data_IF_281361017972
#
_entry.id   IF_281361017972
#
_cell.length_a   1.000
_cell.length_b   1.000
_cell.length_c   1.000
_cell.angle_alpha   90.00
_cell.angle_beta   90.00
_cell.angle_gamma   90.00
#
_symmetry.space_group_name_H-M   'P 1'
#
loop_
_entity.id
_entity.type
_entity.pdbx_description
1 polymer ?
#
# COMPACT_ATOMS: atom_id res chain seq x y z
N UNK A 1 -10.87 -28.34 11.59
CA UNK A 1 -9.56 -28.06 11.06
C UNK A 1 -9.83 -26.91 9.54
N UNK A 2 -10.00 -27.89 8.97
CA UNK A 2 -10.35 -27.43 7.26
C UNK A 2 -10.86 -25.81 7.05
N UNK A 3 -12.07 -25.54 7.59
CA UNK A 3 -12.30 -23.68 7.80
C UNK A 3 -11.37 -23.34 8.07
N UNK A 4 -10.68 -23.29 9.52
CA UNK A 4 -9.51 -22.54 9.94
C UNK A 4 -8.67 -22.43 9.28
N UNK A 5 -7.85 -23.54 8.46
CA UNK A 5 -6.75 -23.57 7.22
C UNK A 5 -7.06 -22.24 6.31
N UNK A 6 -8.54 -22.52 5.99
CA UNK A 6 -8.79 -21.49 4.70
C UNK A 6 -9.19 -20.11 5.11
N UNK A 7 -9.16 -19.86 6.76
CA UNK A 7 -9.21 -18.43 6.86
C UNK A 7 -8.22 -18.12 7.18
N UNK A 8 -7.03 -18.63 7.24
CA UNK A 8 -5.81 -18.04 7.78
C UNK A 8 -5.05 -17.89 6.16
N UNK A 9 -5.37 -18.61 5.37
CA UNK A 9 -4.88 -18.17 4.19
C UNK A 9 -5.28 -17.04 3.09
N UNK A 10 -6.66 -16.71 3.48
CA UNK A 10 -6.88 -15.31 2.85
C UNK A 10 -6.60 -14.05 3.89
N UNK A 11 -6.38 -14.98 5.30
CA UNK A 11 -5.68 -13.08 6.35
C UNK A 11 -4.32 -13.12 5.09
N UNK A 12 -3.47 -14.35 5.32
CA UNK A 12 -2.25 -14.35 4.59
C UNK A 12 -2.26 -13.37 3.10
N UNK A 13 -3.38 -13.94 2.27
CA UNK A 13 -3.44 -13.19 1.59
C UNK A 13 -3.63 -11.49 1.56
N UNK A 14 -4.28 -11.41 2.28
CA UNK A 14 -4.50 -9.77 2.59
C UNK A 14 -2.92 -8.82 2.85
N UNK A 15 -2.95 -10.00 4.00
CA UNK A 15 -1.36 -9.59 4.68
C UNK A 15 0.09 -9.38 3.72
N UNK A 16 -0.18 -9.95 2.69
CA UNK A 16 0.90 -10.06 1.32
C UNK A 16 0.57 -8.88 0.35
N UNK A 17 -1.00 -8.81 0.38
CA UNK A 17 -1.17 -7.65 -1.23
C UNK A 17 -0.99 -6.10 0.02
N UNK A 18 -1.25 -5.78 1.23
CA UNK A 18 -0.77 -4.94 1.93
C UNK A 18 0.77 -4.87 1.99
N UNK A 19 1.46 -5.69 2.35
CA UNK A 19 2.96 -5.93 2.60
C UNK A 19 3.65 -5.26 1.09
N UNK A 20 2.74 -5.75 0.32
CA UNK A 20 3.08 -5.55 -1.21
C UNK A 20 3.07 -3.91 -1.62
N UNK A 21 1.62 -3.63 -1.35
CA UNK A 21 1.57 -2.01 -1.32
C UNK A 21 2.68 -0.83 -0.54
N UNK A 22 2.83 -1.22 0.62
CA UNK A 22 4.06 -0.65 1.18
C UNK A 22 5.24 -1.08 0.66
N UNK A 23 5.84 -1.85 0.43
CA UNK A 23 7.11 -1.65 -0.30
C UNK A 23 7.12 -0.94 -1.21
N UNK A 24 6.34 -1.35 -2.31
CA UNK A 24 5.84 -0.73 -3.59
C UNK A 24 5.85 1.10 -3.25
N UNK A 25 4.43 1.34 -2.53
CA UNK A 25 5.30 2.92 -2.06
C UNK A 25 6.04 3.79 -1.45
N UNK A 26 6.97 2.64 -0.60
CA UNK A 26 7.96 3.18 -0.80
C UNK A 26 9.45 3.18 -1.51
N UNK A 27 9.16 2.49 -2.15
CA UNK A 27 10.16 2.53 -3.30
C UNK A 27 9.58 3.64 -4.87
N UNK A 28 8.17 3.69 -4.31
CA UNK A 28 7.93 5.00 -5.44
C UNK A 28 8.07 6.36 -4.91
N UNK A 29 7.96 6.70 -3.57
CA UNK A 29 8.52 7.62 -2.98
C UNK A 29 10.19 8.08 -3.06
N UNK A 30 11.14 6.74 -2.54
CA UNK A 30 12.18 6.81 -2.85
C UNK A 30 12.39 7.49 -4.44
N UNK A 31 12.20 7.21 -5.13
CA UNK A 31 12.20 7.27 -6.76
C UNK A 31 11.26 9.12 -7.03
N UNK A 32 10.53 8.96 -6.83
CA UNK A 32 10.23 10.30 -6.94
C UNK A 32 11.13 11.73 -6.26
N UNK A 33 11.21 11.10 -4.97
CA UNK A 33 12.76 11.88 -4.13
C UNK A 33 13.94 12.07 -5.11
N UNK A 34 14.49 11.29 -5.65
CA UNK A 34 15.62 11.07 -6.15
C UNK A 34 15.66 11.53 -7.35
N UNK A 35 14.40 11.51 -7.93
CA UNK A 35 14.60 12.70 -9.49
C UNK A 35 14.56 13.82 -9.18
N UNK A 36 13.66 14.31 -7.73
CA UNK A 36 13.69 15.84 -7.64
C UNK A 36 15.25 16.23 -7.44
N UNK A 37 15.61 15.33 -6.70
CA UNK A 37 17.13 15.64 -6.57
C UNK A 37 18.11 15.63 -7.37
N UNK A 38 17.73 15.04 -8.62
CA UNK A 38 18.30 15.12 -9.94
C UNK A 38 18.66 16.53 -11.03
N UNK A 39 17.26 17.06 -10.79
CA UNK A 39 16.35 17.97 -11.36
C UNK A 39 16.85 19.32 -10.50
N UNK A 40 16.70 19.21 -9.12
CA UNK A 40 17.29 20.74 -8.59
C UNK A 40 19.19 20.61 -8.96
N UNK A 41 19.36 19.52 -8.49
CA UNK A 41 21.14 19.65 -8.78
C UNK A 41 21.48 19.93 -10.22
N UNK A 42 21.23 19.73 -11.21
CA UNK A 42 20.80 19.73 -12.63
C UNK A 42 21.04 21.60 -12.81
N UNK A 43 20.02 21.99 -12.11
CA UNK A 43 19.50 23.73 -12.22
C UNK A 43 20.46 24.17 -11.55
N UNK A 44 21.08 23.83 -10.14
CA UNK A 44 21.83 24.44 -9.41
C UNK A 44 23.39 24.33 -9.92
N UNK A 45 23.92 23.27 -10.68
CA UNK A 45 24.95 23.42 -11.69
C UNK A 45 24.90 24.29 -12.57
N UNK A 46 23.95 24.87 -13.07
CA UNK A 46 23.76 25.36 -14.09
C UNK A 46 23.72 27.44 -13.41
N UNK A 47 23.15 26.97 -12.74
CA UNK A 47 23.20 28.47 -11.37
C UNK A 47 24.37 28.91 -11.01
N UNK A 48 25.37 27.86 -10.67
CA UNK A 48 26.67 28.12 -9.95
C UNK A 48 27.49 28.29 -11.24
N UNK A 49 27.36 27.96 -12.47
CA UNK A 49 28.31 28.62 -13.63
C UNK A 49 27.83 29.79 -13.82
N UNK A 50 26.85 30.43 -14.27
CA UNK A 50 26.31 31.44 -13.74
C UNK A 50 27.51 32.68 -13.25
N UNK A 51 27.16 32.00 -12.18
CA UNK A 51 27.20 33.24 -10.73
C UNK A 51 29.05 33.00 -10.84
N UNK A 52 29.83 32.65 -11.38
CA UNK A 52 31.20 32.93 -11.88
C UNK A 52 31.19 33.93 -13.08
N UNK A 53 30.40 33.69 -13.73
CA UNK A 53 30.23 34.77 -14.81
C UNK A 53 29.63 36.15 -14.50
N UNK A 54 28.61 36.50 -13.62
CA UNK A 54 28.29 37.55 -12.90
C UNK A 54 29.49 38.10 -11.48
N UNK A 55 30.18 37.02 -11.34
CA UNK A 55 31.22 37.70 -10.46
C UNK A 55 32.05 38.62 -11.03
N UNK A 56 33.20 37.74 -12.31
CA UNK A 56 33.80 38.84 -13.61
C UNK A 56 32.96 40.04 -13.74
N UNK A 57 31.59 40.27 -14.37
CA UNK A 57 30.89 41.16 -14.80
C UNK A 57 30.97 42.20 -13.43
N UNK A 58 30.82 41.76 -12.20
CA UNK A 58 30.79 43.00 -11.26
C UNK A 58 32.31 43.52 -10.62
N UNK A 59 32.86 42.60 -10.84
CA UNK A 59 34.77 42.95 -10.31
C UNK A 59 35.24 44.05 -12.02
N UNK A 60 34.73 43.96 -13.31
CA UNK A 60 34.86 44.84 -14.43
C UNK A 60 34.21 46.23 -14.31
N UNK A 61 32.99 46.06 -13.12
CA UNK A 61 31.94 47.62 -12.81
C UNK A 61 30.80 47.34 -13.80
N UNK A 62 30.93 46.26 -15.03
CA UNK A 62 29.60 45.84 -15.88
C UNK A 62 27.87 45.86 -15.14
N UNK A 63 28.17 45.51 -13.51
CA UNK A 63 27.24 45.30 -12.80
C UNK A 63 27.67 45.87 -11.60
N UNK A 64 25.94 45.91 -11.38
CA UNK A 64 26.08 46.50 -9.29
C UNK A 64 26.02 45.67 -8.67
N UNK A 65 26.89 45.44 -7.15
CA UNK A 65 27.45 44.40 -6.54
C UNK A 65 25.96 43.84 -6.55
N UNK A 66 24.68 44.36 -5.89
CA UNK A 66 23.59 44.33 -5.40
C UNK A 66 23.13 42.47 -6.09
N UNK A 67 23.50 42.92 -7.57
CA UNK A 67 22.74 41.83 -8.38
C UNK A 67 23.39 40.40 -8.34
N UNK A 68 24.52 40.60 -7.77
CA UNK A 68 25.36 39.29 -7.29
C UNK A 68 24.67 39.11 -6.37
N UNK A 69 24.57 39.77 -5.04
CA UNK A 69 24.25 39.51 -3.63
C UNK A 69 22.68 39.01 -3.66
N UNK A 70 21.57 39.35 -4.40
CA UNK A 70 20.56 38.80 -5.28
C UNK A 70 20.86 37.26 -5.27
N UNK A 71 21.46 37.03 -6.87
CA UNK A 71 21.92 35.72 -7.23
C UNK A 71 22.26 35.04 -6.51
N UNK A 72 23.11 35.33 -5.40
CA UNK A 72 23.65 33.88 -4.12
C UNK A 72 22.93 33.84 -3.22
N UNK A 73 21.34 34.93 -2.97
CA UNK A 73 20.90 34.71 -2.05
C UNK A 73 19.83 33.55 -2.52
N UNK A 74 19.19 33.54 -4.05
CA UNK A 74 18.74 32.23 -5.05
C UNK A 74 19.58 31.49 -4.94
N UNK A 75 20.72 31.50 -4.99
CA UNK A 75 21.81 29.72 -5.17
C UNK A 75 21.22 29.09 -3.83
N UNK A 76 21.45 29.86 -2.72
CA UNK A 76 21.02 29.39 -1.15
C UNK A 76 20.29 28.93 -0.97
N UNK A 77 19.20 29.62 -1.55
CA UNK A 77 17.34 28.99 -1.44
C UNK A 77 17.27 27.25 -2.44
N UNK A 78 18.16 27.52 -3.36
CA UNK A 78 18.30 26.28 -4.22
C UNK A 78 18.90 25.01 -3.60
N UNK A 79 20.00 25.68 -2.85
CA UNK A 79 21.13 24.69 -1.82
C UNK A 79 20.37 23.84 -0.86
N UNK A 80 19.20 24.90 -0.22
CA UNK A 80 18.34 24.76 1.16
C UNK A 80 17.50 23.70 0.53
N UNK A 81 16.53 23.61 -0.43
CA UNK A 81 15.72 22.84 -1.34
C UNK A 81 16.30 21.71 -1.71
N UNK A 82 17.62 21.42 -1.73
CA UNK A 82 18.47 20.23 -2.44
C UNK A 82 18.58 20.09 -1.08
N UNK A 83 18.84 20.78 -0.29
CA UNK A 83 19.38 19.19 1.12
C UNK A 83 18.10 18.94 1.70
N UNK A 84 16.76 19.38 1.59
CA UNK A 84 15.42 18.83 1.91
C UNK A 84 14.95 18.18 1.11
N UNK A 85 15.36 17.97 -0.09
CA UNK A 85 15.10 16.80 -1.31
C UNK A 85 15.96 15.77 -0.88
N UNK A 86 17.30 16.05 -0.63
CA UNK A 86 18.10 14.40 -0.16
C UNK A 86 17.70 13.97 1.11
N UNK A 87 17.48 14.63 1.87
CA UNK A 87 16.96 14.08 3.55
C UNK A 87 15.87 13.18 3.17
N UNK A 88 14.56 13.97 2.40
CA UNK A 88 13.57 12.78 1.73
C UNK A 88 13.95 11.98 1.45
N UNK A 89 14.81 11.77 0.60
CA UNK A 89 15.45 10.35 -0.10
C UNK A 89 15.73 9.04 0.32
N UNK A 90 16.87 10.28 1.14
CA UNK A 90 17.43 9.20 2.10
C UNK A 90 16.44 8.51 3.45
N UNK A 91 15.67 9.21 4.06
CA UNK A 91 14.20 8.79 4.97
C UNK A 91 13.74 7.62 3.82
N UNK A 92 13.60 7.96 2.78
CA UNK A 92 12.48 6.81 1.88
C UNK A 92 13.47 5.89 1.68
N UNK A 93 14.80 5.77 1.06
CA UNK A 93 15.93 4.58 1.17
C UNK A 93 15.87 3.75 2.35
N UNK A 94 15.94 4.30 3.53
CA UNK A 94 15.89 3.41 4.80
C UNK A 94 14.45 3.22 4.88
N UNK A 95 13.47 3.41 5.02
CA UNK A 95 11.87 2.95 4.92
C UNK A 95 12.00 1.52 3.98
N UNK A 96 12.43 2.01 2.68
CA UNK A 96 12.99 0.70 1.55
C UNK A 96 13.14 -0.50 1.62
N UNK A 97 14.52 -0.15 2.70
CA UNK A 97 15.60 -1.32 2.77
C UNK A 97 14.96 -2.32 3.90
N UNK A 98 13.67 -1.62 4.63
CA UNK A 98 12.86 -3.03 5.50
C UNK A 98 12.22 -3.57 4.29
N UNK A 99 11.80 -3.82 3.66
CA UNK A 99 10.95 -4.51 2.33
C UNK A 99 12.08 -5.27 1.46
N UNK A 100 13.20 -4.63 1.08
CA UNK A 100 13.93 -4.95 0.31
C UNK A 100 15.15 -5.98 1.06
N UNK A 101 14.79 -7.18 0.44
CA UNK A 101 15.39 -8.35 1.82
C UNK A 101 16.54 -9.49 0.70
N UNK A 102 17.72 -9.03 0.92
CA UNK A 102 18.30 -10.81 0.03
C UNK A 102 17.58 -11.80 0.42
N UNK A 103 18.22 -13.30 -0.88
CA UNK A 103 17.27 -14.80 -0.48
C UNK A 103 17.81 -15.14 0.97
N UNK A 104 18.72 -14.21 1.55
CA UNK A 104 19.26 -14.94 2.42
C UNK A 104 18.05 -14.32 4.15
N UNK A 105 17.13 -13.10 3.76
CA UNK A 105 16.56 -12.10 4.50
C UNK A 105 17.39 -11.31 5.12
N UNK A 106 18.40 -10.77 4.76
CA UNK A 106 19.36 -9.17 5.61
C UNK A 106 18.62 -8.30 4.63
N UNK A 107 18.31 -7.41 5.27
CA UNK A 107 17.97 -6.03 4.65
C UNK A 107 19.06 -5.30 3.41
N UNK A 108 18.57 -4.96 2.56
CA UNK A 108 19.61 -4.29 1.45
C UNK A 108 19.41 -3.20 1.54
N UNK A 109 20.26 -2.34 1.62
CA UNK A 109 20.59 -0.80 1.39
C UNK A 109 20.67 -0.11 -0.04
N UNK A 110 19.09 0.28 -0.35
CA UNK A 110 19.15 0.87 -2.01
C UNK A 110 20.24 1.66 -1.93
N UNK A 111 21.03 1.70 -2.95
CA UNK A 111 22.48 2.44 -3.46
C UNK A 111 21.77 4.13 -4.33
N UNK A 112 22.46 4.68 -2.95
CA UNK A 112 20.96 6.05 -3.21
C UNK A 112 21.67 6.95 -4.16
N UNK A 113 22.75 6.57 -5.22
CA UNK A 113 23.01 7.69 -6.17
C UNK A 113 22.18 8.05 -7.71
N UNK A 114 21.72 6.58 -7.73
CA UNK A 114 20.65 6.89 -8.89
C UNK A 114 19.68 5.78 -8.94
N UNK A 115 18.06 7.05 -9.22
CA UNK A 115 17.07 5.97 -9.92
C UNK A 115 17.32 5.72 -10.91
N UNK A 116 16.75 4.60 -11.66
CA UNK A 116 16.90 4.05 -12.61
C UNK A 116 16.09 4.90 -13.40
N UNK A 117 16.69 5.42 -15.06
CA UNK A 117 16.07 6.51 -15.80
C UNK A 117 14.33 6.16 -16.12
N UNK A 118 14.25 5.15 -16.39
CA UNK A 118 12.27 4.53 -16.56
C UNK A 118 12.41 3.32 -15.89
N UNK A 119 11.10 3.37 -14.79
CA UNK A 119 10.58 2.26 -14.31
C UNK A 119 9.82 1.04 -15.07
N UNK A 120 10.14 0.00 -15.15
CA UNK A 120 9.34 -1.16 -15.52
C UNK A 120 8.17 -0.66 -14.68
N UNK A 121 7.17 -0.33 -14.84
CA UNK A 121 5.91 -0.47 -13.88
C UNK A 121 4.57 -1.66 -14.11
N UNK A 122 4.62 -1.81 -13.35
CA UNK A 122 4.04 -3.63 -13.66
C UNK A 122 2.53 -3.73 -13.34
N UNK A 123 1.72 -2.57 -12.95
CA UNK A 123 0.66 -1.77 -12.40
C UNK A 123 -0.13 -0.94 -13.64
N UNK A 124 0.49 -0.87 -14.30
CA UNK A 124 -0.20 -0.07 -15.33
C UNK A 124 -1.81 -0.76 -15.47
N UNK A 125 -2.49 0.25 -15.66
CA UNK A 125 -4.22 0.50 -15.96
C UNK A 125 -4.22 0.95 -17.31
N UNK A 126 -4.87 -0.25 -18.39
CA UNK A 126 -5.65 0.64 -18.95
C UNK A 126 -7.25 0.05 -18.96
N UNK A 127 -7.96 0.11 -20.18
CA UNK A 127 -8.77 -0.40 -20.11
C UNK A 127 -9.60 -1.96 -19.69
N UNK A 128 -8.92 -3.07 -20.34
CA UNK A 128 -8.90 -4.41 -20.22
C UNK A 128 -8.32 -4.78 -18.58
N UNK A 129 -7.23 -4.04 -18.05
CA UNK A 129 -7.04 -4.46 -16.31
C UNK A 129 -8.23 -3.61 -15.80
N UNK A 130 -8.77 -2.89 -16.14
CA UNK A 130 -9.87 -1.82 -15.11
C UNK A 130 -10.63 -3.03 -15.06
N UNK A 131 -11.03 -3.78 -16.20
CA UNK A 131 -12.49 -4.76 -15.73
C UNK A 131 -11.87 -5.83 -15.30
N UNK A 132 -10.42 -6.12 -15.57
CA UNK A 132 -9.93 -7.96 -14.66
C UNK A 132 -10.21 -6.82 -12.91
N UNK A 133 -9.77 -5.52 -12.76
CA UNK A 133 -9.69 -5.22 -10.95
C UNK A 133 -10.94 -5.76 -10.24
N UNK A 134 -12.10 -4.66 -11.46
CA UNK A 134 -13.40 -4.79 -10.83
C UNK A 134 -14.21 -6.03 -10.66
N UNK A 135 -13.95 -6.98 -11.66
CA UNK A 135 -14.40 -8.56 -11.26
C UNK A 135 -13.36 -9.30 -10.16
N UNK A 136 -12.03 -8.81 -9.85
CA UNK A 136 -11.40 -9.39 -8.31
C UNK A 136 -12.38 -8.93 -7.57
N UNK A 137 -12.95 -7.43 -7.04
CA UNK A 137 -13.63 -7.23 -6.12
C UNK A 137 -14.97 -8.40 -5.39
N UNK A 138 -15.18 -9.56 -6.60
CA UNK A 138 -16.12 -10.44 -6.02
C UNK A 138 -15.16 -11.18 -5.45
N UNK A 139 -14.65 -11.69 -5.58
CA UNK A 139 -13.44 -12.43 -4.67
C UNK A 139 -12.09 -11.76 -4.02
N UNK A 140 -12.70 -10.94 -3.01
CA UNK A 140 -11.76 -10.25 -2.02
C UNK A 140 -11.55 -11.01 -1.15
N UNK A 141 -10.18 -10.98 -0.63
CA UNK A 141 -9.83 -11.30 0.40
C UNK A 141 -10.86 -11.77 1.63
N UNK A 142 -10.73 -10.07 1.98
CA UNK A 142 -12.07 -9.95 3.30
C UNK A 142 -13.08 -10.22 3.13
N UNK A 143 -13.82 -10.73 1.96
CA UNK A 143 -15.33 -11.22 2.11
C UNK A 143 -14.71 -12.61 1.91
N UNK A 144 -13.95 -13.35 1.57
CA UNK A 144 -13.81 -14.39 2.10
C UNK A 144 -13.75 -14.96 3.31
N UNK A 145 -12.70 -14.08 3.89
CA UNK A 145 -12.71 -14.70 5.85
C UNK A 145 -14.04 -14.33 6.55
N UNK A 146 -14.42 -13.22 6.16
CA UNK A 146 -15.96 -12.98 6.65
C UNK A 146 -17.10 -14.17 6.17
N UNK A 147 -17.14 -14.74 5.13
CA UNK A 147 -18.02 -16.18 4.65
C UNK A 147 -17.34 -17.25 5.26
N UNK A 148 -15.96 -17.36 5.79
CA UNK A 148 -15.70 -18.68 6.48
C UNK A 148 -16.32 -18.16 7.71
N UNK A 149 -16.03 -17.08 8.44
CA UNK A 149 -16.46 -16.77 9.91
C UNK A 149 -17.98 -17.28 10.01
N UNK A 150 -18.62 -17.18 8.93
CA UNK A 150 -20.43 -17.34 8.74
C UNK A 150 -20.41 -19.00 8.89
N UNK A 151 -19.51 -19.77 8.37
CA UNK A 151 -19.40 -21.00 7.96
C UNK A 151 -19.77 -21.65 9.14
N UNK A 152 -18.29 -21.14 10.45
CA UNK A 152 -18.10 -21.23 11.50
C UNK A 152 -19.37 -21.03 12.45
N UNK A 153 -19.78 -20.70 12.09
CA UNK A 153 -21.00 -19.57 13.41
C UNK A 153 -22.24 -20.44 13.21
N UNK A 154 -22.20 -21.07 11.33
CA UNK A 154 -23.54 -21.59 11.50
C UNK A 154 -23.34 -23.06 11.71
N UNK A 155 -21.98 -23.79 11.40
CA UNK A 155 -21.77 -24.84 12.28
C UNK A 155 -21.87 -25.05 13.66
N UNK A 156 -21.25 -23.94 14.74
CA UNK A 156 -21.90 -23.72 15.91
C UNK A 156 -23.22 -23.65 16.14
N UNK A 157 -24.11 -23.24 15.15
CA UNK A 157 -25.51 -23.23 15.63
C UNK A 157 -26.20 -24.17 15.74
N UNK A 158 -25.76 -25.34 14.43
CA UNK A 158 -25.91 -26.45 14.34
C UNK A 158 -26.11 -27.29 15.37
N UNK A 159 -24.79 -27.39 15.97
CA UNK A 159 -24.43 -27.80 17.12
C UNK A 159 -25.24 -27.48 18.40
N UNK A 160 -25.77 -26.21 18.64
CA UNK A 160 -25.92 -25.63 19.54
C UNK A 160 -27.78 -26.42 19.35
N UNK A 161 -28.65 -26.33 18.28
CA UNK A 161 -29.07 -26.56 17.88
C UNK A 161 -29.69 -28.39 18.42
N UNK A 162 -28.49 -28.77 18.08
CA UNK A 162 -28.31 -30.37 17.88
C UNK A 162 -28.58 -31.20 19.70
N UNK A 163 -27.93 -29.87 20.50
CA UNK A 163 -27.72 -29.75 22.01
C UNK A 163 -29.44 -29.57 22.73
N UNK A 164 -30.21 -29.56 21.91
CA UNK A 164 -31.76 -29.23 22.28
C UNK A 164 -31.87 -31.00 22.04
N UNK A 165 -31.67 -31.83 21.31
CA UNK A 165 -32.42 -33.34 21.49
C UNK A 165 -31.84 -34.01 22.77
N UNK A 166 -32.22 -35.48 22.42
CA UNK A 166 -32.65 -35.96 23.33
C UNK A 166 -31.10 -36.90 22.77
N UNK A 167 -30.32 -37.34 23.63
CA UNK A 167 -29.17 -38.06 23.62
C UNK A 167 -29.16 -39.65 23.58
N UNK A 168 -28.82 -40.42 23.18
CA UNK A 168 -29.38 -41.62 22.95
C UNK A 168 -27.67 -42.28 22.98
N UNK A 169 -26.84 -42.75 23.73
CA UNK A 169 -25.76 -43.40 23.83
C UNK A 169 -25.73 -45.14 23.53
N UNK A 170 -24.92 -45.71 22.81
CA UNK A 170 -24.73 -47.09 22.79
C UNK A 170 -23.18 -47.27 23.49
N UNK A 171 -23.18 -48.14 24.60
CA UNK A 171 -21.98 -48.17 25.34
C UNK A 171 -21.59 -49.83 25.08
N UNK A 172 -20.48 -50.36 24.75
CA UNK A 172 -20.05 -51.23 24.81
C UNK A 172 -18.65 -51.07 25.56
N UNK A 173 -18.12 -51.82 26.61
CA UNK A 173 -16.91 -52.38 27.36
C UNK A 173 -16.83 -53.49 27.33
N UNK A 174 -15.48 -53.75 27.30
CA UNK A 174 -14.48 -55.08 27.30
C UNK A 174 -13.97 -55.04 28.12
N UNK A 175 -13.66 -55.14 29.78
CA UNK A 175 -12.76 -55.38 30.53
C UNK A 175 -11.97 -56.79 30.84
N UNK A 176 -10.80 -56.16 31.31
CA UNK A 176 -10.26 -58.10 32.00
C UNK A 176 -9.26 -57.54 32.90
N UNK A 177 -9.59 -58.57 33.92
CA UNK A 177 -8.85 -58.36 34.80
C UNK A 177 -7.33 -59.32 35.36
N UNK A 178 -6.14 -58.67 35.34
CA UNK A 178 -5.08 -59.16 35.39
C UNK A 178 -4.69 -58.76 36.55
N UNK A 179 -4.11 -60.07 37.05
CA UNK A 179 -3.36 -59.99 38.68
C UNK A 179 -4.11 -61.09 39.68
N UNK A 180 -3.05 -60.94 41.12
CA UNK A 180 -2.90 -61.96 41.81
C UNK A 180 -4.31 -61.60 42.51
N UNK A 181 -5.85 -61.70 42.20
CA UNK A 181 -6.68 -61.36 42.96
C UNK A 181 -7.99 -62.79 43.06
N UNK A 182 -8.90 -62.90 43.92
CA UNK A 182 -9.91 -63.82 44.00
C UNK A 182 -10.16 -64.66 42.53
N UNK A 183 -10.06 -65.59 42.34
CA UNK A 183 -10.00 -66.35 41.30
C UNK A 183 -11.71 -65.95 40.49
N UNK A 184 -12.72 -65.59 41.43
CA UNK A 184 -13.80 -65.56 41.03
C UNK A 184 -14.45 -64.16 40.06
N UNK A 185 -12.98 -63.63 40.19
CA UNK A 185 -12.93 -62.04 39.10
C UNK A 185 -11.85 -62.42 38.00
N UNK A 186 -11.30 -63.34 37.66
CA UNK A 186 -10.21 -63.69 36.74
C UNK A 186 -11.31 -64.15 35.66
N UNK A 187 -11.61 -62.97 34.64
CA UNK A 187 -12.30 -63.28 33.37
C UNK A 187 -12.27 -61.95 32.99
N UNK A 188 -12.76 -62.62 31.16
CA UNK A 188 -13.24 -60.85 30.44
C UNK A 188 -14.64 -61.01 30.57
N UNK A 189 -14.60 -59.67 30.53
CA UNK A 189 -16.13 -59.15 31.39
C UNK A 189 -16.23 -58.21 30.09
N UNK A 190 -17.91 -58.24 29.63
CA UNK A 190 -18.16 -57.70 28.30
C UNK A 190 -19.50 -56.82 29.00
N UNK A 191 -19.79 -55.32 28.41
CA UNK A 191 -20.92 -54.55 29.33
C UNK A 191 -21.22 -54.06 27.99
N UNK A 192 -22.30 -53.89 27.26
CA UNK A 192 -23.19 -53.21 26.68
C UNK A 192 -24.67 -52.61 27.80
N UNK A 193 -24.43 -51.36 27.08
CA UNK A 193 -25.86 -51.03 27.59
C UNK A 193 -26.05 -49.19 26.91
N UNK A 194 -27.52 -49.25 26.79
CA UNK A 194 -27.94 -47.91 26.39
C UNK A 194 -28.38 -47.10 27.64
N UNK A 195 -27.75 -45.89 26.85
CA UNK A 195 -28.16 -44.55 27.77
C UNK A 195 -28.81 -43.85 27.34
N UNK A 196 -30.09 -43.19 27.56
CA UNK A 196 -30.81 -41.85 27.14
C UNK A 196 -31.04 -40.97 28.15
N UNK A 197 -30.56 -39.88 27.85
CA UNK A 197 -30.34 -38.84 28.35
C UNK A 197 -31.47 -37.43 27.56
N UNK A 198 -31.92 -36.56 28.23
CA UNK A 198 -33.75 -35.75 27.84
C UNK A 198 -33.20 -34.37 29.03
N UNK A 199 -32.43 -33.59 28.31
CA UNK A 199 -32.35 -32.04 28.97
C UNK A 199 -33.64 -31.44 29.88
N UNK A 200 -34.34 -31.68 30.79
CA UNK A 200 -35.21 -31.37 31.17
C UNK A 200 -34.91 -29.19 31.04
N UNK A 201 -36.12 -28.30 30.44
CA UNK A 201 -35.35 -26.93 30.53
C UNK A 201 -35.06 -26.02 29.96
N UNK A 202 -33.78 -26.80 28.91
CA UNK A 202 -33.09 -26.44 27.93
C UNK A 202 -32.83 -25.02 28.10
N UNK A 203 -32.89 -24.27 29.30
CA UNK A 203 -31.99 -22.81 29.32
C UNK A 203 -31.05 -22.34 28.63
N UNK A 204 -30.11 -23.13 28.86
CA UNK A 204 -28.51 -22.51 28.53
C UNK A 204 -28.46 -23.07 27.08
N UNK A 205 -28.85 -24.10 26.49
CA UNK A 205 -28.79 -24.42 24.93
C UNK A 205 -30.13 -23.28 24.29
N UNK A 206 -31.08 -23.08 24.62
CA UNK A 206 -31.89 -22.31 24.04
C UNK A 206 -31.16 -20.88 23.93
N UNK A 207 -30.28 -20.11 25.42
CA UNK A 207 -29.73 -18.88 25.44
C UNK A 207 -28.66 -18.96 24.28
N UNK A 208 -28.03 -19.90 24.10
CA UNK A 208 -26.88 -20.74 23.03
C UNK A 208 -27.02 -20.28 21.68
N UNK A 209 -28.32 -20.93 21.44
CA UNK A 209 -28.61 -20.82 19.82
C UNK A 209 -29.27 -19.41 19.68
N UNK A 210 -30.07 -18.70 20.47
CA UNK A 210 -30.61 -17.14 20.41
C UNK A 210 -29.55 -16.47 20.34
N UNK A 211 -28.36 -16.86 20.99
CA UNK A 211 -27.28 -16.14 20.53
C UNK A 211 -26.13 -16.06 19.37
N UNK A 212 -26.52 -17.45 18.87
CA UNK A 212 -25.72 -17.79 17.79
C UNK A 212 -26.34 -17.31 16.53
N UNK A 213 -28.14 -17.31 16.15
CA UNK A 213 -29.05 -16.24 15.97
C UNK A 213 -28.80 -15.32 15.75
N UNK A 214 -28.68 -14.48 16.37
CA UNK A 214 -28.31 -12.91 16.59
C UNK A 214 -26.81 -12.90 15.73
N UNK A 215 -25.84 -13.56 16.14
CA UNK A 215 -24.45 -13.41 15.40
C UNK A 215 -24.65 -13.95 14.18
N UNK A 216 -25.34 -14.52 13.38
CA UNK A 216 -25.53 -15.38 12.53
C UNK A 216 -25.60 -13.90 11.59
N UNK A 217 -27.17 -12.73 11.90
CA UNK A 217 -27.44 -11.94 11.37
C UNK A 217 -26.61 -10.55 11.29
N UNK A 218 -25.80 -10.56 12.48
CA UNK A 218 -24.42 -9.59 12.29
C UNK A 218 -23.58 -9.42 11.42
N UNK A 219 -22.99 -11.14 11.46
CA UNK A 219 -22.24 -11.50 10.25
C UNK A 219 -22.99 -10.58 8.66
N UNK A 220 -24.08 -11.39 8.59
CA UNK A 220 -24.88 -11.05 7.32
C UNK A 220 -24.66 -9.26 7.11
N UNK A 221 -25.47 -8.77 8.27
CA UNK A 221 -25.26 -7.50 7.92
C UNK A 221 -23.81 -6.91 7.76
N UNK A 222 -22.51 -6.96 8.24
CA UNK A 222 -21.02 -7.23 8.44
C UNK A 222 -20.52 -7.49 6.94
N UNK A 223 -21.34 -8.35 6.40
CA UNK A 223 -20.54 -9.24 5.03
C UNK A 223 -21.01 -8.09 3.59
N UNK A 224 -22.45 -7.38 3.95
CA UNK A 224 -23.12 -6.66 3.21
C UNK A 224 -21.86 -5.37 3.20
N UNK A 225 -22.14 -5.00 4.79
CA UNK A 225 -21.61 -3.49 4.15
C UNK A 225 -19.74 -3.94 4.48
N UNK A 226 -19.34 -4.72 4.25
CA UNK A 226 -17.63 -5.01 3.51
C UNK A 226 -17.80 -4.74 2.45
N UNK A 227 -18.68 -5.72 1.98
CA UNK A 227 -19.10 -5.65 0.13
C UNK A 227 -18.99 -4.50 -0.15
N UNK A 228 -20.09 -3.26 0.20
CA UNK A 228 -20.16 -1.89 0.03
C UNK A 228 -18.91 -1.11 0.37
N UNK A 229 -18.21 -1.48 1.36
CA UNK A 229 -16.67 -0.82 1.57
C UNK A 229 -16.11 -0.77 0.90
N UNK A 230 -15.71 -2.00 0.28
CA UNK A 230 -14.58 -2.61 -0.53
C UNK A 230 -15.00 -2.04 -2.22
N UNK A 231 -16.46 -2.17 -2.84
CA UNK A 231 -16.88 -1.16 -3.68
C UNK A 231 -16.38 0.34 -3.85
N UNK A 232 -16.75 0.55 -2.61
CA UNK A 232 -16.93 2.08 -2.38
C UNK A 232 -15.22 2.39 -2.05
N UNK A 233 -14.53 1.59 -1.54
CA UNK A 233 -12.97 2.02 -1.68
C UNK A 233 -11.98 2.20 -3.25
N UNK A 234 -12.59 1.25 -4.14
CA UNK A 234 -11.90 0.64 -5.26
C UNK A 234 -12.44 1.97 -6.26
N UNK A 235 -13.43 2.40 -6.08
CA UNK A 235 -15.02 3.37 -7.03
C UNK A 235 -13.70 5.08 -6.67
N UNK A 236 -13.66 5.15 -5.29
CA UNK A 236 -13.02 6.30 -5.04
C UNK A 236 -11.53 6.20 -5.26
N UNK A 237 -10.48 5.14 -5.23
CA UNK A 237 -9.37 4.83 -6.30
C UNK A 237 -9.61 5.31 -7.76
N UNK A 238 -10.72 4.84 -8.19
CA UNK A 238 -11.02 5.00 -9.72
C UNK A 238 -10.54 6.70 -10.06
N UNK A 239 -11.69 6.99 -9.26
CA UNK A 239 -11.75 8.69 -9.10
C UNK A 239 -10.42 8.99 -9.33
N UNK A 240 -9.68 8.81 -8.35
CA UNK A 240 -8.07 9.49 -7.96
C UNK A 240 -7.26 9.23 -9.12
N UNK A 241 -7.71 8.10 -9.88
CA UNK A 241 -6.85 7.43 -11.03
C UNK A 241 -6.77 8.00 -12.01
N UNK A 242 -8.04 8.47 -12.66
CA UNK A 242 -8.70 9.48 -13.61
C UNK A 242 -8.15 10.97 -13.32
N UNK A 243 -8.65 11.32 -11.78
CA UNK A 243 -7.80 12.82 -11.83
C UNK A 243 -6.45 13.12 -12.17
N UNK A 244 -5.38 11.51 -11.67
CA UNK A 244 -3.82 11.87 -11.59
C UNK A 244 -3.79 11.70 -13.27
N UNK A 245 -4.55 11.38 -14.07
CA UNK A 245 -3.97 11.32 -15.14
C UNK A 245 -4.38 12.75 -16.08
N UNK A 246 -5.20 12.93 -16.12
CA UNK A 246 -5.35 14.72 -16.05
C UNK A 246 -4.07 15.52 -15.56
N UNK A 247 -4.35 15.47 -14.51
CA UNK A 247 -3.10 16.34 -13.51
C UNK A 247 -1.90 15.95 -13.89
N UNK A 248 -1.15 15.39 -14.84
CA UNK A 248 0.05 14.69 -15.63
C UNK A 248 0.00 15.41 -16.61
N UNK A 249 -0.81 15.24 -17.30
CA UNK A 249 -0.84 16.30 -18.64
C UNK A 249 -0.73 17.80 -18.91
N UNK A 250 -1.67 17.97 -17.44
CA UNK A 250 -1.49 19.94 -17.55
C UNK A 250 -0.26 20.10 -16.35
N UNK A 251 0.51 19.30 -16.25
CA UNK A 251 1.55 19.66 -15.06
C UNK A 251 3.05 19.32 -15.82
N UNK A 252 2.69 18.69 -17.31
CA UNK A 252 4.11 18.40 -18.10
C UNK A 252 4.01 19.42 -19.33
N UNK A 253 2.40 20.13 -19.84
CA UNK A 253 2.58 21.34 -20.05
C UNK A 253 3.26 22.30 -19.38
N UNK A 254 2.79 22.85 -18.06
CA UNK A 254 2.96 23.44 -17.34
C UNK A 254 4.80 23.81 -17.71
N UNK A 255 5.24 22.58 -17.21
CA UNK A 255 6.87 22.36 -17.11
C UNK A 255 7.26 22.70 -18.10
N UNK A 256 7.04 22.78 -19.58
CA UNK A 256 7.28 23.03 -20.97
C UNK A 256 7.58 23.99 -20.83
N UNK A 257 6.29 24.57 -20.80
CA UNK A 257 6.18 25.91 -20.99
C UNK A 257 6.74 27.16 -19.98
N UNK A 258 6.87 26.79 -18.35
CA UNK A 258 8.11 27.19 -17.64
C UNK A 258 8.84 27.12 -18.22
N UNK A 259 9.89 26.12 -18.94
CA UNK A 259 11.18 25.68 -18.90
C UNK A 259 11.40 26.74 -20.94
N UNK A 260 10.47 26.84 -21.27
CA UNK A 260 10.76 27.74 -22.41
C UNK A 260 10.64 29.06 -21.81
N UNK A 261 10.12 29.77 -21.21
CA UNK A 261 10.14 31.06 -20.75
C UNK A 261 11.15 31.11 -19.95
N UNK A 262 11.87 30.14 -19.17
CA UNK A 262 13.25 30.63 -18.32
C UNK A 262 14.09 30.56 -19.34
N UNK A 263 13.94 29.68 -20.55
CA UNK A 263 15.61 29.40 -21.74
C UNK A 263 15.67 30.93 -22.26
N UNK A 264 14.45 31.94 -22.96
CA UNK A 264 13.80 33.17 -23.76
C UNK A 264 14.86 33.84 -22.68
N UNK A 265 14.16 34.04 -21.19
CA UNK A 265 14.35 35.28 -20.58
C UNK A 265 16.08 35.48 -19.79
N UNK A 266 16.94 33.66 -20.13
CA UNK A 266 18.39 33.44 -20.24
C UNK A 266 19.01 34.51 -21.80
N UNK A 267 17.97 33.96 -22.45
CA UNK A 267 18.81 35.17 -23.51
C UNK A 267 18.97 36.39 -23.83
N UNK A 268 17.67 36.86 -23.13
CA UNK A 268 16.95 38.35 -22.92
C UNK A 268 18.34 39.12 -22.36
N UNK A 269 17.98 38.26 -21.13
CA UNK A 269 18.97 38.93 -19.90
C UNK A 269 20.51 38.44 -20.35
N UNK A 270 21.27 37.85 -21.25
CA UNK A 270 22.29 37.48 -21.46
C UNK A 270 22.72 38.81 -22.99
N UNK A 271 21.72 39.19 -23.50
CA UNK A 271 21.38 40.36 -24.21
C UNK A 271 21.35 41.68 -23.94
N UNK A 272 21.22 41.77 -22.61
CA UNK A 272 21.12 43.23 -21.87
C UNK A 272 19.39 43.38 -21.99
N UNK A 273 18.60 42.87 -22.44
CA UNK A 273 17.24 43.18 -22.47
C UNK A 273 16.11 42.61 -21.32
N UNK A 274 17.06 42.04 -20.40
CA UNK A 274 15.78 41.87 -18.99
C UNK A 274 17.15 42.60 -17.69
N UNK A 275 16.41 42.02 -16.93
CA UNK A 275 17.14 42.01 -15.41
C UNK A 275 17.06 40.95 -14.52
N UNK A 276 18.15 40.46 -13.77
CA UNK A 276 18.46 39.29 -12.24
C UNK A 276 17.35 39.37 -12.11
N UNK A 277 16.01 39.96 -11.71
CA UNK A 277 14.48 39.80 -10.93
C UNK A 277 14.23 38.84 -11.59
N UNK A 278 13.72 39.07 -12.85
CA UNK A 278 13.16 38.35 -13.65
C UNK A 278 13.75 37.13 -14.27
N UNK A 279 14.73 37.14 -14.22
CA UNK A 279 15.64 36.00 -14.53
C UNK A 279 15.54 35.17 -13.69
N UNK A 280 15.75 35.08 -12.40
CA UNK A 280 15.88 34.49 -11.03
C UNK A 280 14.20 33.74 -10.88
N UNK A 281 13.22 34.96 -11.06
CA UNK A 281 11.92 34.29 -11.33
C UNK A 281 11.39 32.69 -11.95
N UNK A 282 11.97 33.83 -13.61
CA UNK A 282 11.75 32.49 -14.29
C UNK A 282 12.53 31.23 -13.58
N UNK A 283 13.63 31.33 -13.52
CA UNK A 283 14.52 29.79 -13.06
C UNK A 283 13.97 29.37 -11.66
N UNK A 284 13.53 30.05 -10.74
CA UNK A 284 12.63 29.55 -9.90
C UNK A 284 11.19 28.86 -10.10
N UNK A 285 10.39 29.60 -11.22
CA UNK A 285 9.17 28.79 -11.65
C UNK A 285 9.48 27.50 -12.64
N UNK A 286 10.42 27.65 -13.22
CA UNK A 286 11.05 26.28 -13.71
C UNK A 286 11.45 25.28 -12.91
N UNK A 287 12.27 25.27 -11.73
CA UNK A 287 11.90 24.31 -10.73
C UNK A 287 11.04 23.98 -10.00
N UNK A 288 10.05 25.22 -10.01
CA UNK A 288 8.73 24.43 -9.02
C UNK A 288 7.74 23.39 -10.10
N UNK A 289 7.69 24.25 -11.58
CA UNK A 289 7.09 22.87 -12.49
C UNK A 289 7.54 21.83 -12.82
N UNK A 290 9.01 21.87 -12.80
CA UNK A 290 9.77 20.15 -12.94
C UNK A 290 9.56 19.34 -11.70
N UNK A 291 9.35 20.26 -10.16
CA UNK A 291 9.56 19.28 -9.05
C UNK A 291 7.38 18.53 -8.89
N UNK A 292 6.55 19.66 -9.60
CA UNK A 292 4.93 19.67 -9.68
C UNK A 292 5.03 18.54 -11.17
N UNK A 293 5.81 18.50 -11.81
CA UNK A 293 5.19 17.33 -13.24
C UNK A 293 5.94 15.88 -12.53
N UNK A 294 7.30 16.04 -11.61
CA UNK A 294 7.72 14.43 -11.40
C UNK A 294 6.55 14.06 -10.51
N UNK A 295 6.42 14.78 -9.49
CA UNK A 295 5.19 14.29 -8.78
C UNK A 295 3.77 13.81 -8.70
N UNK A 296 3.34 14.79 -10.31
CA UNK A 296 2.16 14.10 -10.75
C UNK A 296 2.41 12.97 -11.64
N UNK A 297 3.28 13.16 -12.05
CA UNK A 297 3.89 11.27 -12.34
C UNK A 297 3.67 10.56 -11.92
N UNK A 298 4.28 10.24 -10.64
CA UNK A 298 4.50 9.26 -9.14
C UNK A 298 3.09 9.15 -8.92
N UNK A 299 2.69 10.14 -8.33
CA UNK A 299 0.84 10.37 -7.91
C UNK A 299 0.20 9.52 -9.02
N UNK A 300 0.30 9.38 -10.07
CA UNK A 300 -0.44 8.86 -10.99
C UNK A 300 0.51 7.17 -10.81
N UNK A 301 1.28 7.04 -10.69
CA UNK A 301 1.99 5.66 -10.45
C UNK A 301 1.05 4.96 -9.02
N UNK A 302 1.17 5.89 -7.97
CA UNK A 302 0.45 5.77 -6.65
C UNK A 302 -0.69 5.22 -6.84
N UNK A 303 -1.38 5.93 -7.83
CA UNK A 303 -3.19 5.56 -8.12
C UNK A 303 -3.30 4.62 -8.66
N UNK A 304 -2.50 3.61 -9.40
CA UNK A 304 -2.96 2.66 -10.20
C UNK A 304 -2.27 1.49 -9.30
N UNK A 305 -1.39 2.03 -8.47
CA UNK A 305 -0.79 0.47 -7.38
C UNK A 305 -2.25 0.46 -6.18
N UNK A 306 -2.69 2.37 -6.16
CA UNK A 306 -3.76 1.73 -5.35
C UNK A 306 -5.12 1.20 -5.85
N UNK A 307 -5.61 1.06 -7.06
CA UNK A 307 -6.24 0.40 -8.09
C UNK A 307 -6.01 -1.75 -7.36
N UNK A 308 -4.84 -1.76 -7.64
CA UNK A 308 -4.36 -3.00 -7.80
C UNK A 308 -4.69 -3.78 -5.98
N UNK A 309 -4.23 -2.59 -5.57
CA UNK A 309 -4.24 -2.85 -3.43
C UNK A 309 -5.96 -3.05 -3.03
N UNK A 310 -6.81 -2.47 -4.13
CA UNK A 310 -7.98 -2.06 -3.31
C UNK A 310 -8.96 -2.96 -4.12
N UNK A 311 -8.64 -3.85 -5.54
CA UNK A 311 -8.53 -4.87 -5.58
C UNK A 311 -8.17 -6.39 -5.09
N UNK A 312 -7.34 -6.39 -4.30
CA UNK A 312 -6.80 -7.37 -3.62
C UNK A 312 -5.67 -8.20 -4.69
N UNK A 313 -5.14 -6.88 -5.61
CA UNK A 313 -4.46 -7.93 -6.74
C UNK A 313 -2.58 -8.14 -6.77
N UNK A 314 -2.77 -7.61 -5.57
CA UNK A 314 -0.63 -7.41 -5.64
C UNK A 314 -0.23 -8.68 -5.25
N UNK A 315 -0.44 -9.55 -4.84
CA UNK A 315 -0.37 -10.90 -4.32
C UNK A 315 0.07 -11.64 -5.79
N UNK A 316 -0.99 -11.92 -6.74
CA UNK A 316 -0.84 -12.37 -7.92
C UNK A 316 0.26 -12.06 -8.45
N UNK A 317 1.35 -11.04 -8.50
CA UNK A 317 2.18 -10.63 -9.52
C UNK A 317 3.78 -11.15 -9.19
N UNK A 318 3.89 -12.56 -8.29
CA UNK A 318 4.84 -13.26 -7.85
C UNK A 318 4.35 -14.49 -9.01
N UNK A 319 3.81 -14.75 -9.59
CA UNK A 319 3.43 -16.16 -10.49
C UNK A 319 3.95 -15.52 -11.88
#
# INVERSE_FOLDING_TARGET
>A
AGLATSQWQALATSLINDFVYKGVSEYVAWYESALQVNAVTELLNTATQRERALVTRVEKGDLANVVLTEFKANILQQRLLLAELKQKRDAHAQMLSFYWRSPKGDMLIVDEANPPKDINWPFWVGNGQLMTLRNALRNHPELDVMKLEQQVVNNKAALASNALLPKLDLKASVARDIGSGPSNLDGTETKVGLSFSYPLGNRKAKAEQAQLQSKQRELEHKLTSTEQAITQRFEQALVYWGQARDIVALQSENAALAKTLSKVEKTRFDAGDSDMFVLNARAQNEIKAQIQEIKAKVDLLKAELTLYKEAAMLHSLNN
#
